data_IF_046510853462
#
_entry.id   IF_046510853462
#
_cell.length_a   1.000
_cell.length_b   1.000
_cell.length_c   1.000
_cell.angle_alpha   90.00
_cell.angle_beta   90.00
_cell.angle_gamma   90.00
#
_symmetry.space_group_name_H-M   'P 1'
#
loop_
_entity.id
_entity.type
_entity.pdbx_description
1 polymer ?
#
# COMPACT_ATOMS: atom_id res chain seq x y z
N UNK A 1 -48.35 -6.82 -44.71
CA UNK A 1 -46.94 -5.62 -44.54
C UNK A 1 -46.93 -6.27 -43.13
N UNK A 2 -47.38 -6.14 -42.21
CA UNK A 2 -47.44 -6.62 -40.56
C UNK A 2 -45.96 -7.47 -40.42
N UNK A 3 -46.09 -8.86 -41.16
CA UNK A 3 -45.15 -9.82 -40.99
C UNK A 3 -43.90 -9.60 -41.32
N UNK A 4 -43.41 -9.24 -42.64
CA UNK A 4 -42.31 -8.17 -42.51
C UNK A 4 -41.65 -7.45 -41.70
N UNK A 5 -42.43 -6.77 -41.15
CA UNK A 5 -41.57 -5.60 -40.15
C UNK A 5 -41.37 -6.29 -38.89
N UNK A 6 -42.35 -7.55 -38.59
CA UNK A 6 -41.87 -7.99 -37.19
C UNK A 6 -40.39 -9.20 -37.41
N UNK A 7 -39.74 -9.36 -38.65
CA UNK A 7 -39.26 -9.96 -39.14
C UNK A 7 -37.63 -9.09 -39.29
N UNK A 8 -38.22 -7.99 -39.77
CA UNK A 8 -37.08 -6.87 -39.86
C UNK A 8 -36.23 -6.87 -38.02
N UNK A 9 -37.32 -6.18 -37.47
CA UNK A 9 -37.58 -6.01 -35.81
C UNK A 9 -36.61 -6.99 -35.32
N UNK A 10 -37.11 -8.23 -35.15
CA UNK A 10 -36.64 -9.70 -34.70
C UNK A 10 -35.40 -9.75 -34.93
N UNK A 11 -34.47 -9.13 -36.49
CA UNK A 11 -33.27 -9.38 -37.24
C UNK A 11 -32.73 -8.36 -35.88
N UNK A 12 -32.65 -7.39 -36.18
CA UNK A 12 -31.98 -6.21 -35.39
C UNK A 12 -31.88 -6.13 -33.92
N UNK A 13 -33.03 -6.98 -33.17
CA UNK A 13 -32.54 -7.40 -31.85
C UNK A 13 -31.71 -8.23 -31.57
N UNK A 14 -31.58 -9.62 -32.65
CA UNK A 14 -30.47 -10.68 -32.25
C UNK A 14 -29.57 -10.16 -32.93
N UNK A 15 -29.39 -8.78 -33.59
CA UNK A 15 -27.81 -8.47 -34.13
C UNK A 15 -27.27 -7.33 -33.15
N UNK A 16 -28.33 -6.55 -32.01
CA UNK A 16 -28.22 -5.98 -31.07
C UNK A 16 -26.98 -6.53 -29.92
N UNK A 17 -26.17 -5.70 -29.69
CA UNK A 17 -25.13 -5.89 -29.18
C UNK A 17 -25.44 -6.49 -27.73
N UNK A 18 -26.30 -5.69 -27.07
CA UNK A 18 -26.95 -5.90 -25.74
C UNK A 18 -27.76 -7.13 -26.01
N UNK A 19 -28.55 -7.81 -26.81
CA UNK A 19 -29.18 -8.97 -26.92
C UNK A 19 -27.98 -10.28 -26.43
N UNK A 20 -27.06 -10.17 -27.34
CA UNK A 20 -26.07 -10.77 -27.71
C UNK A 20 -25.03 -10.36 -25.93
N UNK A 21 -25.06 -9.88 -25.74
CA UNK A 21 -24.04 -9.62 -24.16
C UNK A 21 -24.96 -10.05 -23.50
N UNK A 22 -26.66 -10.04 -22.85
CA UNK A 22 -27.47 -10.58 -22.23
C UNK A 22 -27.43 -12.01 -22.78
N UNK A 23 -27.22 -12.56 -24.05
CA UNK A 23 -26.86 -14.11 -24.45
C UNK A 23 -25.62 -14.88 -23.13
N UNK A 24 -25.07 -13.97 -23.72
CA UNK A 24 -23.21 -14.35 -22.94
C UNK A 24 -23.34 -14.56 -21.61
N UNK A 25 -23.84 -14.02 -21.09
CA UNK A 25 -24.08 -13.94 -19.18
C UNK A 25 -25.00 -15.05 -18.96
N UNK A 26 -26.00 -14.98 -19.83
CA UNK A 26 -26.73 -16.24 -19.48
C UNK A 26 -26.00 -17.78 -19.25
N UNK A 27 -25.12 -17.55 -20.82
CA UNK A 27 -24.62 -18.91 -21.14
C UNK A 27 -23.21 -18.89 -19.84
N UNK A 28 -22.51 -17.88 -19.86
CA UNK A 28 -21.62 -18.12 -19.03
C UNK A 28 -21.71 -17.56 -17.70
N UNK A 29 -23.05 -17.64 -17.42
CA UNK A 29 -23.16 -17.23 -15.42
C UNK A 29 -22.70 -17.83 -14.36
N UNK A 30 -22.17 -19.00 -14.77
CA UNK A 30 -21.10 -20.34 -13.72
C UNK A 30 -20.23 -19.37 -13.99
N UNK A 31 -19.56 -19.25 -15.15
CA UNK A 31 -17.98 -19.15 -15.55
C UNK A 31 -17.94 -17.47 -14.74
N UNK A 32 -18.66 -16.59 -14.57
CA UNK A 32 -18.49 -15.49 -13.83
C UNK A 32 -18.66 -15.44 -12.41
N UNK A 33 -19.44 -16.03 -11.96
CA UNK A 33 -19.41 -16.12 -10.75
C UNK A 33 -18.20 -16.82 -9.98
N UNK A 34 -17.52 -17.66 -11.05
CA UNK A 34 -16.54 -18.58 -10.53
C UNK A 34 -15.22 -17.29 -10.50
N UNK A 35 -15.60 -16.59 -11.72
CA UNK A 35 -14.11 -15.83 -11.86
C UNK A 35 -14.37 -14.43 -11.02
N UNK A 36 -15.31 -14.47 -10.48
CA UNK A 36 -16.06 -13.06 -9.50
C UNK A 36 -15.53 -13.79 -8.11
N UNK A 37 -15.39 -14.85 -7.42
CA UNK A 37 -14.93 -15.36 -6.24
C UNK A 37 -13.49 -15.67 -6.37
N UNK A 38 -12.55 -16.11 -7.38
CA UNK A 38 -11.46 -16.03 -7.33
C UNK A 38 -11.02 -14.58 -7.48
N UNK A 39 -11.61 -14.05 -7.67
CA UNK A 39 -10.95 -11.96 -7.38
C UNK A 39 -11.23 -11.58 -6.10
N UNK A 40 -12.22 -12.10 -5.83
CA UNK A 40 -12.40 -11.89 -4.10
C UNK A 40 -11.39 -12.91 -2.92
N UNK A 41 -10.83 -14.24 -3.66
CA UNK A 41 -9.95 -14.68 -2.78
C UNK A 41 -8.55 -14.25 -3.50
N UNK A 42 -8.23 -14.00 -4.51
CA UNK A 42 -7.35 -13.04 -4.60
C UNK A 42 -6.68 -11.72 -3.92
N UNK A 43 -7.96 -10.68 -4.28
CA UNK A 43 -7.89 -9.62 -3.04
C UNK A 43 -7.84 -9.89 -1.61
N UNK A 44 -8.16 -11.12 -1.46
CA UNK A 44 -7.97 -11.23 -0.27
C UNK A 44 -6.47 -11.79 0.18
N UNK A 45 -6.29 -12.82 -0.83
CA UNK A 45 -5.00 -13.26 -0.47
C UNK A 45 -3.66 -12.23 -0.32
N UNK A 46 -4.00 -11.36 -1.36
CA UNK A 46 -3.28 -10.11 -1.45
C UNK A 46 -2.79 -9.08 -0.50
N UNK A 47 -4.32 -8.65 0.05
CA UNK A 47 -4.52 -8.00 1.41
C UNK A 47 -3.87 -8.35 2.42
N UNK A 48 -4.08 -9.70 2.98
CA UNK A 48 -4.03 -10.45 3.69
C UNK A 48 -2.54 -10.89 4.26
N UNK A 49 -1.78 -11.27 2.98
CA UNK A 49 -0.23 -12.19 2.83
C UNK A 49 0.88 -11.40 1.96
N UNK A 50 0.53 -10.93 0.63
CA UNK A 50 1.15 -9.80 0.12
C UNK A 50 1.48 -8.73 0.56
N UNK A 51 0.63 -7.74 1.21
CA UNK A 51 0.51 -6.45 1.55
C UNK A 51 1.73 -6.23 2.90
N UNK A 52 1.66 -7.21 3.82
CA UNK A 52 2.22 -7.20 4.77
C UNK A 52 3.88 -7.21 4.58
N UNK A 53 3.96 -8.14 3.84
CA UNK A 53 5.28 -8.76 3.21
C UNK A 53 6.00 -7.64 2.59
N UNK A 54 5.07 -7.19 0.96
CA UNK A 54 5.36 -6.02 0.27
C UNK A 54 6.19 -4.62 1.04
N UNK A 55 5.56 -4.17 2.20
CA UNK A 55 5.56 -3.52 2.88
C UNK A 55 6.64 -2.91 3.75
N UNK A 56 7.12 -4.23 4.22
CA UNK A 56 8.37 -4.53 4.72
C UNK A 56 9.67 -4.77 4.18
N UNK A 57 9.57 -5.51 2.54
CA UNK A 57 10.66 -5.27 1.47
C UNK A 57 11.06 -4.02 1.10
N UNK A 58 9.61 -3.04 0.78
CA UNK A 58 9.35 -1.62 0.34
C UNK A 58 10.31 -1.12 1.49
N UNK A 59 10.49 -1.16 2.72
CA UNK A 59 10.76 -0.48 3.57
C UNK A 59 12.57 -0.79 3.87
N UNK A 60 12.71 -1.80 2.94
CA UNK A 60 14.06 -2.24 3.34
C UNK A 60 14.85 -1.91 1.86
N UNK A 61 14.16 -1.58 0.15
CA UNK A 61 14.54 -1.30 -0.40
C UNK A 61 14.63 0.37 -0.15
N UNK A 62 14.06 1.03 0.05
CA UNK A 62 14.19 2.78 0.34
C UNK A 62 15.44 3.25 1.29
N UNK A 63 15.62 1.86 1.94
CA UNK A 63 16.99 1.96 2.71
C UNK A 63 16.81 2.57 4.52
N UNK A 64 15.52 2.33 4.29
CA UNK A 64 14.81 3.09 5.82
C UNK A 64 15.91 2.90 7.08
N UNK A 65 16.20 1.92 7.24
CA UNK A 65 17.50 1.66 7.97
C UNK A 65 18.47 1.79 8.00
N UNK A 66 19.27 2.30 6.97
CA UNK A 66 20.59 3.14 7.08
C UNK A 66 20.76 4.71 7.29
N UNK A 67 19.41 5.31 6.74
CA UNK A 67 19.25 6.73 6.91
C UNK A 67 18.67 6.80 8.01
N UNK A 68 18.27 6.05 9.06
CA UNK A 68 17.73 6.22 10.20
C UNK A 68 19.06 6.32 11.08
N UNK A 69 19.82 4.87 11.01
CA UNK A 69 20.68 5.16 11.16
C UNK A 69 22.13 5.88 11.27
N UNK A 70 22.20 6.60 9.92
CA UNK A 70 23.04 7.90 9.97
C UNK A 70 22.55 9.30 10.49
N UNK A 71 21.34 9.13 10.26
CA UNK A 71 20.50 10.65 11.51
C UNK A 71 20.60 10.23 12.84
N UNK A 72 20.51 9.07 13.07
CA UNK A 72 21.16 8.79 14.66
C UNK A 72 22.60 9.26 15.25
N UNK A 73 23.83 8.47 14.21
CA UNK A 73 24.73 9.02 14.40
C UNK A 73 25.46 10.47 14.66
N UNK A 74 24.71 11.10 13.52
CA UNK A 74 24.51 12.41 13.65
C UNK A 74 24.19 13.24 15.07
N UNK A 75 23.16 12.63 15.36
CA UNK A 75 22.09 13.19 16.42
C UNK A 75 23.02 12.60 17.53
N UNK A 76 23.72 11.74 17.76
CA UNK A 76 24.31 11.55 18.94
C UNK A 76 26.32 11.90 18.53
N UNK A 77 26.67 12.80 17.76
CA UNK A 77 27.96 13.35 17.77
C UNK A 77 28.18 14.84 18.82
N UNK A 78 29.12 15.12 19.11
CA UNK A 78 29.55 16.15 20.16
C UNK A 78 29.47 17.43 19.15
N UNK A 79 28.89 17.99 19.41
CA UNK A 79 28.48 19.33 18.57
C UNK A 79 28.79 20.89 19.54
N UNK A 80 29.76 20.58 20.70
CA UNK A 80 29.68 21.25 21.79
C UNK A 80 30.37 23.00 21.44
N UNK A 81 30.81 22.92 20.11
CA UNK A 81 32.06 24.32 19.29
C UNK A 81 30.20 24.70 18.90
N UNK A 82 29.24 24.18 18.55
CA UNK A 82 27.81 25.06 17.69
C UNK A 82 26.53 25.39 18.69
N UNK A 83 26.95 24.27 19.46
CA UNK A 83 25.53 24.61 20.73
C UNK A 83 24.97 26.25 20.91
N UNK A 84 26.26 26.84 20.66
CA UNK A 84 26.35 28.79 20.66
C UNK A 84 25.43 29.26 19.57
N UNK A 85 25.43 28.26 18.33
CA UNK A 85 24.62 28.75 17.17
C UNK A 85 23.16 28.73 17.43
N UNK A 86 22.17 29.98 17.42
CA UNK A 86 20.85 29.89 17.08
C UNK A 86 20.55 29.03 16.26
N UNK A 87 20.83 29.22 15.17
CA UNK A 87 20.58 28.64 13.37
C UNK A 87 20.79 27.18 13.93
N UNK A 88 22.32 26.39 14.40
CA UNK A 88 22.23 24.82 14.49
C UNK A 88 21.18 24.51 15.47
N UNK A 89 20.65 25.12 17.04
CA UNK A 89 20.09 24.41 17.61
C UNK A 89 18.80 24.23 16.96
N UNK A 90 18.10 25.21 16.27
CA UNK A 90 17.02 25.11 15.73
C UNK A 90 17.02 24.18 14.36
N UNK A 91 17.90 23.59 13.28
CA UNK A 91 18.05 22.72 12.77
C UNK A 91 18.27 21.04 13.32
N UNK A 92 19.18 21.22 14.64
CA UNK A 92 19.82 20.01 15.40
C UNK A 92 17.99 19.49 15.85
N UNK A 93 16.99 20.17 16.25
CA UNK A 93 15.95 20.21 17.18
C UNK A 93 15.22 19.48 15.60
N UNK A 94 14.73 20.53 14.63
CA UNK A 94 13.97 20.12 13.69
C UNK A 94 14.51 18.20 12.89
N UNK A 95 15.91 18.13 13.07
CA UNK A 95 16.04 16.70 12.63
C UNK A 95 16.21 15.92 14.17
N UNK A 96 15.84 15.82 15.22
CA UNK A 96 15.59 15.31 15.99
C UNK A 96 14.03 14.92 15.96
N UNK A 97 13.52 16.40 15.37
CA UNK A 97 12.31 15.64 15.03
C UNK A 97 11.59 14.64 14.15
N UNK A 98 12.39 14.87 13.31
CA UNK A 98 11.91 14.46 11.89
C UNK A 98 12.71 12.77 12.18
N UNK A 99 13.71 12.50 12.32
CA UNK A 99 14.25 11.01 12.79
C UNK A 99 13.61 10.56 13.88
N UNK A 100 12.76 11.17 14.62
CA UNK A 100 11.57 10.23 15.54
C UNK A 100 10.36 9.80 15.04
N UNK A 101 9.78 11.08 14.11
CA UNK A 101 9.00 10.81 13.05
C UNK A 101 9.25 9.30 12.06
N UNK A 102 10.45 9.31 11.72
CA UNK A 102 10.43 8.65 10.43
C UNK A 102 10.58 6.99 11.14
N UNK A 103 11.29 7.15 12.59
CA UNK A 103 11.51 5.87 13.39
C UNK A 103 9.64 5.13 13.72
N UNK A 104 8.74 6.32 14.18
CA UNK A 104 7.77 5.95 13.86
C UNK A 104 6.84 4.98 12.91
N UNK A 105 6.93 5.87 12.09
CA UNK A 105 6.70 5.06 10.60
C UNK A 105 7.29 3.70 9.84
N UNK A 106 8.67 4.21 10.54
CA UNK A 106 9.25 2.53 10.15
C UNK A 106 8.48 2.08 11.38
N UNK A 107 8.78 2.12 12.47
CA UNK A 107 7.50 0.97 13.33
C UNK A 107 6.06 1.03 13.08
N UNK A 108 5.95 1.59 12.36
CA UNK A 108 4.24 1.68 11.71
C UNK A 108 4.05 0.48 10.75
N UNK A 109 2.78 -0.20 10.41
CA UNK A 109 2.41 -1.12 9.22
C UNK A 109 1.85 -0.10 8.54
N UNK A 110 1.07 -0.83 8.16
CA UNK A 110 0.32 -0.32 6.37
C UNK A 110 -0.82 0.81 7.23
N UNK A 111 -1.14 0.08 7.85
CA UNK A 111 -2.61 0.69 8.66
C UNK A 111 -1.81 1.96 9.62
N UNK A 112 -0.76 2.45 9.60
CA UNK A 112 -0.45 2.93 10.61
C UNK A 112 -0.34 2.76 12.03
N UNK A 113 -0.60 1.63 12.33
CA UNK A 113 -0.62 0.89 13.98
C UNK A 113 0.84 0.55 14.18
N UNK A 114 1.42 0.25 14.94
CA UNK A 114 2.85 0.47 15.80
C UNK A 114 2.51 -1.12 16.47
N UNK A 115 2.27 -2.23 15.73
CA UNK A 115 2.09 -3.59 16.30
C UNK A 115 3.40 -4.44 17.20
N UNK A 116 3.55 -3.88 17.85
CA UNK A 116 4.78 -4.66 19.41
C UNK A 116 4.95 -5.72 19.38
N UNK A 117 4.29 -6.51 18.04
CA UNK A 117 4.13 -7.90 18.48
C UNK A 117 5.53 -8.33 16.98
N UNK A 118 5.58 -7.27 16.57
CA UNK A 118 6.34 -8.03 15.51
C UNK A 118 7.67 -7.56 15.08
N UNK A 119 8.50 -8.92 14.53
CA UNK A 119 10.05 -8.73 14.98
C UNK A 119 10.45 -7.88 14.26
N UNK A 120 9.71 -7.03 12.84
CA UNK A 120 10.44 -6.08 12.37
C UNK A 120 10.13 -4.62 13.07
N UNK A 121 9.08 -4.56 13.57
CA UNK A 121 9.15 -3.26 14.57
C UNK A 121 10.15 -2.95 16.12
N UNK A 122 10.64 -4.37 16.36
CA UNK A 122 11.93 -4.30 17.30
C UNK A 122 12.77 -3.77 16.77
N UNK A 123 12.66 -4.27 15.47
CA UNK A 123 14.27 -3.92 14.47
C UNK A 123 14.76 -2.36 15.01
N UNK A 124 13.82 -1.33 14.42
CA UNK A 124 13.72 0.17 14.21
C UNK A 124 13.43 0.33 15.69
N UNK A 125 13.33 -0.26 16.97
CA UNK A 125 13.13 0.06 18.39
C UNK A 125 14.33 0.14 18.93
N UNK A 126 15.50 -0.80 18.08
CA UNK A 126 17.01 -0.06 18.58
C UNK A 126 17.82 1.00 17.98
N UNK A 127 17.72 1.40 17.63
CA UNK A 127 17.99 3.05 16.36
C UNK A 127 16.64 4.15 17.32
N UNK A 128 17.21 4.17 18.66
CA UNK A 128 16.83 5.29 19.51
C UNK A 128 18.00 5.98 19.83
N UNK A 129 17.65 7.46 19.57
CA UNK A 129 18.85 7.98 20.24
C UNK A 129 18.45 7.84 21.94
N UNK A 130 19.96 7.34 22.61
CA UNK A 130 19.84 7.05 24.02
C UNK A 130 19.78 8.21 25.46
#
# INVERSE_FOLDING_TARGET
MLNVDIAAYKQDIESSWIWNFGRFLSEHWIAIVISLVCLIVIRTLFNNILFPYYYESFKKWYGLESMLSEMKDILEEDYSDLWHESEFCLAFLALQDEHQRLVRLAKSNVHGENPKRFHWANRYAKIHIK
#
